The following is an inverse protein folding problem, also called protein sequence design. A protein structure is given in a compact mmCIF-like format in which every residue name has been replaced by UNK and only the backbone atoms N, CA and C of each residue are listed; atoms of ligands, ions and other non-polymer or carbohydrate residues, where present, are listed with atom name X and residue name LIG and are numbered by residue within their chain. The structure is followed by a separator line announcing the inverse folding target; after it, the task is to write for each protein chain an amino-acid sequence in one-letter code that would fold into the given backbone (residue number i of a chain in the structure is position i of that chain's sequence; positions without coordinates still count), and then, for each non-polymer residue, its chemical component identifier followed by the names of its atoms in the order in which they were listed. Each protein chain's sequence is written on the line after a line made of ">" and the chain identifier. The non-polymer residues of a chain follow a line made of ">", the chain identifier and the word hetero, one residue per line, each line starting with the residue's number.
data_IF_390190366588
#
_entry.id   IF_390190366588
#
_cell.length_a   1.000
_cell.length_b   1.000
_cell.length_c   1.000
_cell.angle_alpha   90.00
_cell.angle_beta   90.00
_cell.angle_gamma   90.00
#
_symmetry.space_group_name_H-M   'P 1'
#
loop_
_entity.id
_entity.type
_entity.pdbx_description
1 polymer ?
#
# COMPACT_ATOMS: atom_id res chain seq x y z
N UNK A 1 -8.32 10.34 28.20
CA UNK A 1 -6.47 10.27 27.56
C UNK A 1 -6.46 8.43 28.22
N UNK A 2 -5.62 7.77 27.30
CA UNK A 2 -4.85 6.29 27.85
C UNK A 2 -3.47 7.29 28.75
N UNK A 3 -3.14 6.16 29.73
CA UNK A 3 -1.79 5.88 29.88
C UNK A 3 -1.39 4.72 29.52
N UNK A 4 -0.26 4.42 28.96
CA UNK A 4 1.14 3.55 28.64
C UNK A 4 0.47 2.07 29.39
N UNK A 5 0.44 2.45 31.22
CA UNK A 5 -0.08 1.41 32.34
C UNK A 5 -1.08 0.98 32.05
N UNK A 6 -2.38 1.65 31.57
CA UNK A 6 -3.94 1.44 31.15
C UNK A 6 -3.50 0.59 29.93
N UNK A 7 -3.01 0.75 29.09
CA UNK A 7 -2.61 0.09 27.74
C UNK A 7 -2.21 -1.42 27.78
N UNK A 8 -1.10 -1.48 28.64
CA UNK A 8 -0.08 -2.51 29.24
C UNK A 8 -1.50 -3.50 29.89
N UNK A 9 -2.38 -2.72 30.92
CA UNK A 9 -3.23 -3.77 31.83
C UNK A 9 -4.09 -4.49 31.02
N UNK A 10 -4.83 -2.97 29.97
CA UNK A 10 -5.53 -3.29 29.65
C UNK A 10 -6.22 -5.27 29.08
N UNK A 11 -7.24 -5.44 29.58
CA UNK A 11 -7.82 -7.43 29.49
C UNK A 11 -9.00 -6.93 29.27
N UNK A 12 -9.47 -7.75 28.16
CA UNK A 12 -10.89 -8.03 27.59
C UNK A 12 -11.55 -9.37 28.59
N UNK A 13 -12.61 -8.73 29.43
CA UNK A 13 -13.10 -9.77 30.52
C UNK A 13 -13.79 -10.96 29.49
N UNK A 14 -13.85 -12.03 30.35
CA UNK A 14 -14.63 -13.25 29.84
C UNK A 14 -15.74 -12.69 29.54
N UNK A 15 -15.98 -14.17 27.96
CA UNK A 15 -17.51 -13.78 27.59
C UNK A 15 -17.53 -12.69 26.84
N UNK A 16 -16.71 -11.83 26.49
CA UNK A 16 -16.39 -10.62 25.41
C UNK A 16 -15.52 -10.74 24.08
N UNK A 17 -16.15 -10.74 22.88
CA UNK A 17 -15.20 -11.39 22.24
C UNK A 17 -13.90 -9.71 21.69
N UNK A 18 -14.35 -8.62 22.50
CA UNK A 18 -13.43 -7.44 21.94
C UNK A 18 -14.15 -6.09 23.02
N UNK A 19 -13.08 -5.71 23.57
CA UNK A 19 -13.08 -4.32 24.20
C UNK A 19 -12.51 -3.71 23.44
N UNK A 20 -13.43 -2.12 23.70
CA UNK A 20 -12.39 -0.78 22.86
C UNK A 20 -11.85 -0.10 24.16
N UNK A 21 -10.75 0.71 24.31
CA UNK A 21 -10.02 1.84 25.14
C UNK A 21 -9.61 2.97 24.10
N UNK A 22 -10.53 3.99 24.65
CA UNK A 22 -10.74 5.59 23.69
C UNK A 22 -9.36 6.09 24.53
N UNK A 23 -8.84 6.88 23.44
CA UNK A 23 -7.52 8.05 23.39
C UNK A 23 -8.10 9.35 23.25
N UNK A 24 -7.76 9.89 22.67
CA UNK A 24 -8.26 11.27 22.08
C UNK A 24 -8.17 11.25 20.34
N UNK A 25 -9.04 12.31 20.37
CA UNK A 25 -9.23 12.72 18.65
C UNK A 25 -9.03 11.25 18.14
N UNK A 26 -10.09 10.45 18.51
CA UNK A 26 -10.61 9.18 17.52
C UNK A 26 -9.50 7.65 17.61
N UNK A 27 -8.60 7.67 18.46
CA UNK A 27 -7.95 6.42 18.68
C UNK A 27 -8.35 6.25 19.59
N UNK A 28 -7.81 4.92 19.62
CA UNK A 28 -8.38 3.71 20.81
C UNK A 28 -7.58 2.42 20.49
N UNK A 29 -7.53 2.03 21.36
CA UNK A 29 -6.87 0.89 21.03
C UNK A 29 -8.28 -0.56 21.66
N UNK A 30 -8.34 -1.56 20.34
CA UNK A 30 -9.00 -2.98 20.83
C UNK A 30 -8.51 -4.19 21.36
N UNK A 31 -8.82 -4.65 22.36
CA UNK A 31 -8.52 -5.49 22.82
C UNK A 31 -9.44 -7.07 22.85
N UNK A 32 -8.52 -7.93 22.27
CA UNK A 32 -9.30 -9.28 21.87
C UNK A 32 -9.42 -10.57 23.05
N UNK A 33 -10.79 -11.26 22.87
CA UNK A 33 -10.26 -11.63 24.10
C UNK A 33 -9.52 -13.03 24.00
N UNK A 34 -8.87 -13.19 23.19
CA UNK A 34 -7.06 -13.65 22.74
C UNK A 34 -6.35 -13.14 23.67
N UNK A 35 -6.42 -11.47 23.80
CA UNK A 35 -5.22 -10.66 24.25
C UNK A 35 -4.57 -9.88 23.45
N UNK A 36 -5.00 -10.06 22.23
CA UNK A 36 -3.92 -9.34 21.45
C UNK A 36 -4.40 -8.01 21.32
N UNK A 37 -3.46 -6.68 21.48
CA UNK A 37 -3.91 -5.36 20.90
C UNK A 37 -3.58 -4.86 20.02
N UNK A 38 -4.84 -4.09 19.31
CA UNK A 38 -4.84 -3.68 18.11
C UNK A 38 -5.03 -2.18 18.48
N UNK A 39 -4.22 -0.96 18.15
CA UNK A 39 -4.75 0.75 17.52
C UNK A 39 -5.22 0.56 16.67
N UNK A 40 -6.38 1.80 16.46
CA UNK A 40 -7.31 1.92 15.51
C UNK A 40 -7.77 3.32 15.67
N UNK A 41 -7.21 4.49 14.58
CA UNK A 41 -8.01 5.04 14.52
C UNK A 41 -9.41 5.12 13.78
N UNK A 42 -10.79 6.05 14.61
CA UNK A 42 -11.88 6.49 13.99
C UNK A 42 -11.75 7.47 13.20
N UNK A 43 -12.60 7.92 12.32
CA UNK A 43 -12.27 8.62 11.73
C UNK A 43 -13.81 9.18 10.39
N UNK A 44 -14.21 9.99 10.08
CA UNK A 44 -15.75 10.16 8.86
C UNK A 44 -15.25 10.75 7.54
N UNK A 45 -15.13 9.87 6.82
CA UNK A 45 -14.94 10.09 5.02
C UNK A 45 -16.58 10.25 4.39
N UNK A 46 -16.77 11.18 3.60
CA UNK A 46 -17.86 11.29 2.87
C UNK A 46 -19.13 10.80 3.59
N UNK A 47 -18.81 11.45 4.81
CA UNK A 47 -20.09 10.87 6.08
C UNK A 47 -20.33 9.31 6.61
N UNK A 48 -19.69 8.86 6.43
CA UNK A 48 -19.22 7.50 6.69
C UNK A 48 -18.53 7.28 7.30
N UNK A 49 -18.70 6.15 8.60
CA UNK A 49 -17.53 6.16 9.34
C UNK A 49 -16.75 4.94 9.19
N UNK A 50 -15.18 5.51 8.99
CA UNK A 50 -14.20 4.25 8.48
C UNK A 50 -13.08 4.18 9.74
N UNK A 51 -12.43 3.27 9.91
CA UNK A 51 -11.48 2.95 10.95
C UNK A 51 -10.07 2.56 10.19
N UNK A 52 -8.81 2.98 10.24
CA UNK A 52 -7.78 2.66 9.88
C UNK A 52 -6.82 1.98 11.08
N UNK A 53 -6.87 0.89 10.90
CA UNK A 53 -5.71 0.26 11.83
C UNK A 53 -4.22 0.71 12.06
N UNK A 54 -3.67 1.07 12.95
CA UNK A 54 -2.39 2.00 13.20
C UNK A 54 -1.44 0.85 13.18
N UNK A 55 -1.47 -0.27 13.80
CA UNK A 55 -0.74 -1.53 14.02
C UNK A 55 -0.69 -2.12 15.41
N UNK A 56 -0.03 -3.32 16.23
CA UNK A 56 -0.28 -3.22 17.13
C UNK A 56 0.65 -3.56 18.86
N UNK A 57 0.10 -3.52 19.76
CA UNK A 57 0.52 -3.18 20.69
C UNK A 57 1.13 -4.50 21.51
N UNK A 58 2.55 -4.60 21.76
CA UNK A 58 3.18 -3.82 22.26
C UNK A 58 4.40 -3.03 20.86
N UNK A 59 4.09 -3.38 20.07
CA UNK A 59 5.18 -2.83 18.86
C UNK A 59 5.19 -1.62 18.43
N UNK A 60 3.67 -1.03 18.22
CA UNK A 60 3.14 0.49 18.24
C UNK A 60 2.98 0.89 19.69
N UNK A 61 3.86 1.80 20.49
CA UNK A 61 3.55 2.21 21.46
C UNK A 61 2.92 2.89 21.37
N UNK A 62 1.99 3.65 22.60
CA UNK A 62 1.12 4.83 22.47
C UNK A 62 1.56 6.06 22.36
N UNK A 63 2.71 6.76 22.39
CA UNK A 63 3.21 7.51 21.45
C UNK A 63 3.23 7.30 20.04
N UNK A 64 3.81 6.53 19.57
CA UNK A 64 3.57 6.11 18.01
C UNK A 64 2.31 6.02 17.51
N UNK A 65 1.29 5.27 18.59
CA UNK A 65 -0.05 5.61 18.05
C UNK A 65 -1.02 6.70 17.38
N UNK A 66 -0.29 7.54 18.69
CA UNK A 66 -1.10 9.16 18.39
C UNK A 66 -0.32 10.11 17.10
N UNK A 67 1.50 10.13 17.16
CA UNK A 67 1.72 10.40 15.77
C UNK A 67 1.46 9.49 14.55
N UNK A 68 0.64 8.51 14.54
CA UNK A 68 0.82 7.83 13.26
C UNK A 68 -0.94 8.39 13.11
N UNK A 69 -1.99 8.28 14.10
CA UNK A 69 -3.11 9.46 13.88
C UNK A 69 -3.10 10.49 13.54
N UNK A 70 -1.94 11.42 13.91
CA UNK A 70 -2.03 12.47 13.57
C UNK A 70 -1.53 13.04 12.63
N UNK A 71 -0.55 11.67 11.79
CA UNK A 71 -0.37 11.78 10.27
C UNK A 71 -1.45 11.57 9.24
N UNK A 72 -2.22 10.69 9.78
CA UNK A 72 -3.49 10.24 9.32
C UNK A 72 -4.21 11.29 9.21
N UNK A 73 -4.34 11.89 9.91
CA UNK A 73 -5.50 12.98 10.18
C UNK A 73 -5.18 14.23 9.16
N UNK A 74 -3.79 14.16 8.79
CA UNK A 74 -3.51 15.33 7.97
C UNK A 74 -3.61 14.94 6.65
N UNK A 75 -3.32 13.72 6.31
CA UNK A 75 -3.82 13.28 4.83
C UNK A 75 -5.42 12.90 5.05
N UNK A 76 -6.40 12.89 5.48
CA UNK A 76 -7.54 12.82 5.56
C UNK A 76 -7.71 14.79 5.46
N UNK A 77 -7.14 15.27 6.14
CA UNK A 77 -7.20 17.04 6.16
C UNK A 77 -7.32 17.72 4.78
N UNK A 78 -6.55 16.92 3.89
CA UNK A 78 -6.03 16.80 2.32
C UNK A 78 -6.97 16.74 1.33
N UNK A 79 -7.89 16.09 1.87
CA UNK A 79 -8.87 15.63 1.31
C UNK A 79 -8.88 13.78 0.78
N UNK A 80 -7.58 13.41 1.16
CA UNK A 80 -7.82 11.79 1.17
C UNK A 80 -8.21 11.01 1.54
N UNK A 81 -8.62 9.85 1.00
CA UNK A 81 -8.71 9.04 2.59
C UNK A 81 -7.87 8.04 2.86
N UNK A 82 -7.11 7.62 3.94
CA UNK A 82 -6.24 7.55 4.56
C UNK A 82 -6.26 5.50 4.52
N UNK A 83 -7.55 5.28 4.26
CA UNK A 83 -7.86 3.47 3.95
C UNK A 83 -6.71 3.85 2.59
N UNK A 84 -7.61 4.16 1.40
CA UNK A 84 -7.29 4.31 0.22
C UNK A 84 -6.21 4.35 -0.12
N UNK A 85 -5.23 5.15 0.47
CA UNK A 85 -4.03 5.47 0.00
C UNK A 85 -2.88 4.42 1.06
N UNK A 86 -3.22 3.71 2.12
CA UNK A 86 -2.54 2.56 2.13
C UNK A 86 -3.18 1.17 1.48
N UNK A 87 -3.83 1.00 0.74
CA UNK A 87 -4.25 0.37 -0.15
C UNK A 87 -3.66 0.68 -1.14
N UNK A 88 -3.29 1.49 -1.88
CA UNK A 88 -2.46 2.01 -3.25
C UNK A 88 -1.30 1.80 -2.58
N UNK A 89 -0.51 2.25 -1.46
CA UNK A 89 0.44 1.82 -1.04
C UNK A 89 1.05 0.02 -0.80
N UNK A 90 -0.22 -0.24 -0.34
CA UNK A 90 0.42 -1.99 -0.50
C UNK A 90 0.22 -2.76 -1.75
N UNK A 91 -0.70 -2.19 -2.23
CA UNK A 91 -0.61 -2.89 -4.07
C UNK A 91 0.83 -2.60 -4.99
N UNK A 92 1.52 -1.28 -4.66
CA UNK A 92 2.29 -0.56 -5.23
C UNK A 92 4.12 -1.36 -4.40
N UNK A 93 3.84 -1.64 -3.11
CA UNK A 93 4.70 -2.18 -2.56
C UNK A 93 5.09 -4.13 -3.44
N UNK A 94 3.71 -4.34 -3.46
CA UNK A 94 3.62 -5.86 -4.08
C UNK A 94 3.71 -6.19 -5.20
N UNK A 95 3.78 -4.76 -5.94
CA UNK A 95 4.51 -4.52 -7.53
C UNK A 95 5.55 -4.77 -7.66
N UNK A 96 6.03 -3.57 -6.73
CA UNK A 96 7.72 -3.01 -6.77
C UNK A 96 8.42 -4.41 -5.76
N UNK A 97 8.16 -5.18 -5.46
CA UNK A 97 9.49 -5.73 -4.62
C UNK A 97 9.35 -6.81 -5.74
N UNK A 98 8.26 -6.87 -6.96
CA UNK A 98 8.82 -8.35 -7.75
C UNK A 98 8.77 -8.13 -8.89
N UNK A 99 8.17 -7.05 -9.66
CA UNK A 99 7.76 -6.82 -11.11
C UNK A 99 8.81 -5.83 -11.97
N UNK A 100 9.68 -6.22 -12.10
CA UNK A 100 10.80 -5.49 -13.06
C UNK A 100 9.93 -5.35 -14.42
N UNK A 101 9.51 -4.08 -15.56
CA UNK A 101 9.26 -4.09 -16.50
C UNK A 101 9.11 -5.24 -17.19
N UNK A 102 10.82 -6.40 -17.26
CA UNK A 102 10.10 -7.09 -18.18
C UNK A 102 8.95 -7.97 -17.68
N UNK A 103 9.13 -8.65 -16.37
CA UNK A 103 8.51 -9.50 -16.00
C UNK A 103 6.82 -9.05 -16.24
N UNK A 104 6.13 -7.70 -15.89
CA UNK A 104 5.45 -6.92 -15.94
C UNK A 104 4.87 -7.35 -17.63
N UNK A 105 5.81 -6.68 -18.61
CA UNK A 105 5.66 -6.56 -19.94
C UNK A 105 4.95 -8.07 -20.41
N UNK A 106 5.72 -9.34 -19.87
CA UNK A 106 5.61 -10.83 -20.63
C UNK A 106 4.15 -11.25 -19.99
N UNK A 107 3.65 -10.60 -18.92
CA UNK A 107 2.49 -10.84 -18.44
C UNK A 107 1.27 -10.11 -18.90
N UNK A 108 1.40 -9.14 -19.24
CA UNK A 108 0.98 -7.98 -20.25
C UNK A 108 0.85 -8.64 -21.42
N UNK A 109 1.67 -9.44 -22.12
CA UNK A 109 1.73 -9.70 -23.27
C UNK A 109 0.96 -11.21 -23.54
N UNK A 110 1.07 -12.16 -22.35
CA UNK A 110 0.79 -13.61 -22.55
C UNK A 110 -1.09 -13.80 -22.33
N UNK A 111 -1.48 -12.46 -21.01
CA UNK A 111 -2.78 -12.14 -20.90
C UNK A 111 -3.56 -11.52 -22.54
N UNK A 112 -2.70 -10.52 -23.05
CA UNK A 112 -2.99 -9.99 -24.67
C UNK A 112 -3.50 -10.93 -25.75
N UNK A 113 -2.50 -12.20 -25.90
CA UNK A 113 -2.10 -12.63 -26.63
C UNK A 113 -3.28 -13.94 -27.12
N UNK A 114 -4.55 -13.85 -26.55
CA UNK A 114 -5.37 -14.37 -27.34
C UNK A 114 -6.77 -13.29 -28.09
N UNK A 115 -6.28 -12.17 -27.77
CA UNK A 115 -6.63 -11.22 -28.93
C UNK A 115 -5.86 -10.79 -30.23
N UNK A 116 -4.90 -10.95 -30.36
CA UNK A 116 -3.62 -10.57 -30.78
C UNK A 116 -3.55 -11.40 -31.90
N UNK A 117 -3.08 -11.15 -33.07
CA UNK A 117 -2.54 -12.43 -34.28
C UNK A 117 -1.53 -12.87 -33.81
N UNK A 118 -0.93 -13.98 -34.15
CA UNK A 118 0.61 -14.67 -33.65
C UNK A 118 1.57 -14.04 -34.33
N UNK A 119 1.40 -13.38 -35.52
CA UNK A 119 2.37 -12.49 -35.90
C UNK A 119 2.49 -11.25 -34.86
N UNK A 120 1.86 -10.54 -34.74
CA UNK A 120 2.09 -9.10 -33.55
C UNK A 120 2.29 -9.59 -32.55
N UNK A 121 1.78 -10.48 -31.65
CA UNK A 121 1.99 -10.80 -30.65
C UNK A 121 3.94 -11.36 -30.63
N UNK A 122 4.35 -11.94 -31.71
CA UNK A 122 5.48 -12.31 -31.98
C UNK A 122 6.48 -11.12 -32.03
N UNK A 123 6.34 -10.10 -32.62
CA UNK A 123 6.83 -9.20 -33.27
C UNK A 123 6.81 -7.71 -31.88
N UNK A 124 5.67 -7.89 -31.32
CA UNK A 124 5.50 -6.84 -30.26
C UNK A 124 6.69 -7.28 -29.08
N UNK A 125 6.82 -8.58 -28.60
CA UNK A 125 7.87 -8.86 -27.78
C UNK A 125 9.21 -8.78 -28.39
N UNK A 126 9.73 -8.97 -30.00
CA UNK A 126 10.42 -8.74 -30.05
C UNK A 126 11.24 -7.45 -29.80
N UNK A 127 10.52 -6.45 -30.22
CA UNK A 127 10.74 -5.55 -30.32
C UNK A 127 11.20 -4.93 -28.96
N UNK A 128 10.24 -5.19 -27.88
CA UNK A 128 10.52 -4.88 -26.31
C UNK A 128 11.93 -5.77 -26.10
N UNK A 129 12.18 -6.87 -26.02
CA UNK A 129 13.09 -7.65 -25.79
C UNK A 129 14.80 -6.89 -26.67
N UNK A 130 14.44 -5.99 -28.13
CA UNK A 130 15.62 -5.46 -28.56
C UNK A 130 15.75 -3.98 -28.25
N UNK A 131 14.82 -3.67 -27.88
CA UNK A 131 14.84 -1.90 -27.87
C UNK A 131 14.30 -1.28 -26.60
N UNK A 132 13.74 -2.23 -25.77
CA UNK A 132 13.15 -1.26 -24.20
C UNK A 132 14.07 -2.03 -22.91
N UNK A 133 14.12 -3.74 -22.88
CA UNK A 133 14.55 -4.90 -22.15
C UNK A 133 15.45 -4.37 -22.07
N UNK A 134 16.65 -4.07 -22.50
CA UNK A 134 18.37 -4.07 -22.38
C UNK A 134 18.47 -2.88 -21.45
N UNK A 135 17.59 -1.95 -21.46
CA UNK A 135 17.78 -0.48 -20.54
C UNK A 135 16.75 -0.56 -19.31
N UNK A 136 15.49 -0.89 -19.72
CA UNK A 136 14.51 -1.04 -18.76
C UNK A 136 13.68 -2.01 -17.97
N UNK A 137 14.15 -3.32 -18.56
CA UNK A 137 13.49 -4.14 -18.33
C UNK A 137 13.80 -5.17 -16.67
N UNK A 138 15.16 -4.31 -16.63
CA UNK A 138 15.46 -4.88 -14.73
C UNK A 138 15.03 -3.95 -14.14
N UNK A 139 14.57 -3.00 -14.29
CA UNK A 139 14.15 -1.90 -13.56
C UNK A 139 13.12 -2.42 -12.42
N UNK A 140 12.54 -1.93 -11.50
CA UNK A 140 10.92 -2.03 -11.31
C UNK A 140 10.54 -0.97 -11.79
N UNK A 141 9.12 -1.02 -12.02
CA UNK A 141 8.01 -0.21 -12.73
C UNK A 141 8.03 0.94 -11.85
N UNK A 142 8.36 1.23 -11.09
CA UNK A 142 7.94 2.62 -9.84
C UNK A 142 9.30 3.44 -10.17
N UNK A 143 10.22 2.84 -10.65
CA UNK A 143 11.29 3.50 -10.84
C UNK A 143 12.11 4.39 -12.04
N UNK A 144 10.97 3.52 -13.03
CA UNK A 144 10.74 4.20 -14.13
C UNK A 144 10.09 5.26 -14.58
N UNK A 145 10.84 6.78 -14.64
CA UNK A 145 10.26 7.80 -15.02
C UNK A 145 10.08 8.40 -16.24
N UNK A 146 9.36 9.75 -16.51
CA UNK A 146 9.54 10.25 -17.48
C UNK A 146 10.81 10.16 -18.14
N UNK A 147 11.73 10.80 -18.01
CA UNK A 147 13.28 11.12 -18.07
C UNK A 147 13.60 10.14 -18.77
N UNK A 148 13.65 8.81 -17.97
CA UNK A 148 14.30 7.47 -18.31
C UNK A 148 13.49 6.98 -19.66
N UNK A 149 12.25 7.06 -19.72
CA UNK A 149 11.55 6.41 -20.95
C UNK A 149 11.96 7.73 -22.29
N UNK A 150 11.72 8.59 -22.14
CA UNK A 150 12.10 9.51 -22.89
C UNK A 150 13.59 9.60 -23.54
N UNK A 151 14.54 9.16 -22.87
CA UNK A 151 15.85 8.49 -23.37
C UNK A 151 16.05 7.17 -23.53
N UNK A 152 14.97 6.24 -23.53
CA UNK A 152 14.98 5.00 -24.53
C UNK A 152 14.46 5.02 -25.59
N UNK A 153 13.31 6.35 -25.75
CA UNK A 153 12.41 6.23 -26.97
C UNK A 153 13.57 7.19 -27.90
N UNK A 154 13.77 8.11 -27.38
CA UNK A 154 14.82 8.49 -28.21
C UNK A 154 16.35 7.83 -29.01
N UNK A 155 16.49 6.78 -28.12
CA UNK A 155 17.33 5.99 -28.78
C UNK A 155 17.17 4.82 -29.66
N UNK A 156 15.66 4.50 -29.55
CA UNK A 156 14.86 3.87 -30.63
C UNK A 156 14.89 4.67 -31.90
N UNK A 157 14.24 5.71 -31.91
CA UNK A 157 14.39 6.48 -32.64
C UNK A 157 15.89 7.08 -33.57
N UNK A 158 16.63 7.07 -32.96
CA UNK A 158 18.06 7.43 -33.89
C UNK A 158 18.60 6.31 -34.66
N UNK A 159 18.02 5.09 -34.37
CA UNK A 159 18.41 3.74 -35.27
C UNK A 159 17.53 3.50 -36.35
#
# INVERSE_FOLDING_TARGET
>A
MLTDKQCKNASCPEGKARIRASDSGGLYIEVAGAGSKRWFWKYYFDGKEKRLSLGSYPEVSLKDARAARDDARKQHQSGADPVLARQVDRLSSRFDANASFEVTAREFHATKRVGWSDHYAKRWLERLGKDIFPWLGKLPLSQIGAPMLLQTLRRVEAR
#
